data_IF_196409603347
#
_entry.id   IF_196409603347
#
_cell.length_a   1.000
_cell.length_b   1.000
_cell.length_c   1.000
_cell.angle_alpha   90.00
_cell.angle_beta   90.00
_cell.angle_gamma   90.00
#
_symmetry.space_group_name_H-M   'P 1'
#
loop_
_entity.id
_entity.type
_entity.pdbx_description
1 polymer ?
#
# COMPACT_ATOMS: atom_id res chain seq x y z
N UNK A 1 29.77 -34.84 -22.63
CA UNK A 1 28.36 -34.14 -23.22
C UNK A 1 27.22 -34.09 -22.20
N UNK A 2 27.57 -33.44 -21.46
CA UNK A 2 26.25 -33.11 -20.00
C UNK A 2 25.31 -32.20 -20.20
N UNK A 3 24.29 -33.41 -20.45
CA UNK A 3 22.44 -32.63 -20.48
C UNK A 3 22.00 -31.55 -19.91
N UNK A 4 22.45 -30.43 -19.83
CA UNK A 4 21.68 -29.37 -19.58
C UNK A 4 20.34 -29.77 -19.31
N UNK A 5 19.25 -29.80 -18.89
CA UNK A 5 17.94 -30.09 -19.12
C UNK A 5 17.39 -28.74 -18.60
N UNK A 6 17.07 -27.91 -19.76
CA UNK A 6 16.34 -26.76 -19.38
C UNK A 6 14.92 -26.66 -19.09
N UNK A 7 15.00 -27.13 -17.23
CA UNK A 7 12.76 -26.47 -16.68
C UNK A 7 12.82 -25.15 -17.28
N UNK A 8 11.52 -25.39 -18.22
CA UNK A 8 11.02 -24.62 -18.63
C UNK A 8 11.19 -23.65 -17.33
N UNK A 9 11.68 -22.42 -17.08
CA UNK A 9 11.31 -21.20 -16.02
C UNK A 9 10.36 -20.66 -16.68
N UNK A 10 8.80 -20.81 -15.86
CA UNK A 10 7.81 -19.38 -16.43
C UNK A 10 8.31 -18.15 -15.61
N UNK A 11 9.23 -17.41 -15.94
CA UNK A 11 9.62 -16.14 -16.33
C UNK A 11 8.57 -15.00 -16.34
N UNK A 12 7.18 -15.14 -15.13
CA UNK A 12 6.65 -13.85 -15.19
C UNK A 12 7.16 -12.56 -14.27
N UNK A 13 6.99 -11.81 -15.03
CA UNK A 13 7.22 -10.66 -14.07
C UNK A 13 5.84 -10.33 -12.97
N UNK A 14 6.88 -10.05 -12.00
CA UNK A 14 5.48 -9.57 -10.70
C UNK A 14 5.50 -8.05 -10.40
N UNK A 15 3.96 -8.22 -10.47
CA UNK A 15 3.43 -6.82 -10.32
C UNK A 15 3.10 -6.21 -8.92
N UNK A 16 3.59 -5.00 -8.46
CA UNK A 16 2.95 -4.75 -7.44
C UNK A 16 2.47 -3.48 -7.43
N UNK A 17 1.07 -2.90 -6.49
CA UNK A 17 0.69 -1.77 -7.05
C UNK A 17 1.54 -1.17 -5.63
N UNK A 18 2.05 0.25 -5.89
CA UNK A 18 2.33 1.10 -4.95
C UNK A 18 1.28 2.26 -4.67
N UNK A 19 0.94 2.29 -3.50
CA UNK A 19 -0.22 3.00 -3.80
C UNK A 19 -0.12 4.40 -2.85
N UNK A 20 -0.62 5.46 -3.64
CA UNK A 20 -0.90 6.89 -2.72
C UNK A 20 -2.30 7.00 -3.40
N UNK A 21 -3.20 7.67 -1.92
CA UNK A 21 -4.54 8.07 -2.04
C UNK A 21 -5.14 8.53 -3.60
N UNK A 22 -4.43 9.63 -3.67
CA UNK A 22 -4.88 10.57 -4.75
C UNK A 22 -4.36 9.79 -6.14
N UNK A 23 -3.05 9.09 -6.17
CA UNK A 23 -1.85 8.99 -6.81
C UNK A 23 -0.45 9.86 -6.74
N UNK A 24 0.60 9.25 -7.27
CA UNK A 24 1.60 9.59 -6.65
C UNK A 24 2.27 10.96 -7.32
N UNK A 25 1.72 11.58 -7.86
CA UNK A 25 2.08 13.16 -8.73
C UNK A 25 1.47 13.37 -7.98
N UNK A 26 2.70 14.91 -7.57
CA UNK A 26 2.77 15.85 -6.23
C UNK A 26 0.85 16.34 -6.02
N UNK A 27 0.61 16.73 -7.43
CA UNK A 27 -0.94 17.61 -7.65
C UNK A 27 -1.98 16.52 -8.05
N UNK A 28 -1.64 15.25 -8.38
CA UNK A 28 -2.87 14.50 -8.31
C UNK A 28 -4.37 14.70 -8.16
N UNK A 29 -4.33 14.71 -6.56
CA UNK A 29 -5.50 15.79 -6.00
C UNK A 29 -6.11 16.72 -6.61
N UNK A 30 -5.80 17.23 -7.31
CA UNK A 30 -6.04 18.44 -8.20
C UNK A 30 -7.07 17.88 -9.61
N UNK A 31 -6.80 16.74 -10.42
CA UNK A 31 -7.15 15.95 -10.97
C UNK A 31 -8.68 16.45 -11.11
N UNK A 32 -9.75 16.60 -11.92
CA UNK A 32 -11.20 16.56 -11.79
C UNK A 32 -11.33 15.42 -11.52
N UNK A 33 -11.05 14.30 -11.81
CA UNK A 33 -11.07 12.35 -11.78
C UNK A 33 -10.50 12.16 -10.39
N UNK A 34 -9.96 12.99 -9.42
CA UNK A 34 -9.51 11.98 -8.62
C UNK A 34 -10.25 12.78 -7.06
N UNK A 35 -10.16 11.18 -6.70
CA UNK A 35 -11.14 11.28 -5.46
C UNK A 35 -10.97 11.93 -4.50
N UNK A 36 -11.22 12.70 -3.98
CA UNK A 36 -11.35 14.01 -3.00
C UNK A 36 -11.35 13.34 -1.58
N UNK A 37 -11.92 12.63 -0.93
CA UNK A 37 -11.75 12.44 0.28
C UNK A 37 -10.95 11.05 0.55
N UNK A 38 -10.28 10.52 -0.03
CA UNK A 38 -9.19 9.85 -1.12
C UNK A 38 -8.54 9.24 0.55
N UNK A 39 -7.81 10.04 1.30
CA UNK A 39 -7.07 9.62 2.18
C UNK A 39 -7.53 9.20 3.73
N UNK A 40 -8.91 9.45 3.38
CA UNK A 40 -9.67 8.87 4.41
C UNK A 40 -11.14 7.93 4.30
N UNK A 41 -11.15 7.55 2.89
CA UNK A 41 -12.22 6.37 2.08
C UNK A 41 -11.77 5.32 1.75
N UNK A 42 -12.40 4.64 2.78
CA UNK A 42 -12.55 3.11 2.72
C UNK A 42 -12.60 2.28 1.40
N UNK A 43 -13.62 2.75 0.82
CA UNK A 43 -14.63 2.05 0.30
C UNK A 43 -13.42 2.60 -1.33
N UNK A 44 -12.63 3.85 -1.26
CA UNK A 44 -11.57 4.01 -2.77
C UNK A 44 -10.64 3.08 -2.31
N UNK A 45 -10.33 2.80 -1.34
CA UNK A 45 -8.94 1.63 -1.10
C UNK A 45 -9.32 0.28 -0.95
N UNK A 46 -10.41 -0.21 -0.96
CA UNK A 46 -11.20 -1.21 -1.60
C UNK A 46 -11.26 -1.60 -2.85
N UNK A 47 -12.10 -0.54 -3.60
CA UNK A 47 -12.22 -0.89 -5.31
C UNK A 47 -10.78 -1.28 -5.26
N UNK A 48 -9.42 -0.35 -4.87
CA UNK A 48 -8.36 -0.14 -5.96
C UNK A 48 -7.32 -1.40 -5.59
N UNK A 49 -7.77 -1.89 -4.12
CA UNK A 49 -7.00 -3.06 -3.65
C UNK A 49 -8.03 -4.44 -4.59
N UNK A 50 -9.38 -4.18 -4.54
CA UNK A 50 -10.28 -5.54 -5.94
C UNK A 50 -9.58 -5.11 -7.57
N UNK A 51 -9.26 -3.98 -7.65
CA UNK A 51 -8.97 -3.86 -9.34
C UNK A 51 -7.53 -4.59 -9.46
N UNK A 52 -7.39 -4.18 -8.55
CA UNK A 52 -5.58 -4.87 -8.51
C UNK A 52 -5.09 -6.32 -8.74
N UNK A 53 -6.45 -7.32 -7.64
CA UNK A 53 -6.71 -8.31 -7.93
C UNK A 53 -6.96 -9.28 -8.50
N UNK A 54 -8.27 -8.19 -9.37
CA UNK A 54 -8.76 -8.45 -11.00
C UNK A 54 -8.07 -8.50 -11.91
N UNK A 55 -7.05 -7.25 -12.00
CA UNK A 55 -5.90 -7.35 -12.69
C UNK A 55 -4.68 -8.45 -12.64
N UNK A 56 -4.25 -9.32 -11.57
CA UNK A 56 -3.51 -10.53 -11.24
C UNK A 56 -2.22 -9.67 -10.41
N UNK A 57 -2.05 -8.50 -10.33
CA UNK A 57 -1.08 -8.42 -9.17
C UNK A 57 -0.56 -8.80 -8.49
N UNK A 58 0.33 -9.02 -7.72
CA UNK A 58 0.80 -10.15 -6.82
C UNK A 58 0.94 -9.49 -5.63
N UNK A 59 0.61 -7.88 -5.34
CA UNK A 59 0.69 -7.35 -3.75
C UNK A 59 0.46 -5.77 -4.15
N UNK A 60 -0.09 -5.39 -3.37
CA UNK A 60 -0.74 -3.78 -3.04
C UNK A 60 0.70 -3.55 -1.63
N UNK A 61 0.87 -2.45 -1.69
CA UNK A 61 1.56 -1.68 -1.16
C UNK A 61 1.30 -0.50 -0.08
N UNK A 62 1.58 -0.43 0.64
CA UNK A 62 1.40 0.97 1.80
C UNK A 62 2.45 1.28 2.33
N UNK A 63 3.02 2.55 1.92
CA UNK A 63 4.00 2.94 2.35
C UNK A 63 3.51 4.07 3.44
N UNK A 64 3.78 4.28 4.37
CA UNK A 64 4.07 4.80 5.43
C UNK A 64 5.40 5.74 6.45
N UNK A 65 5.12 7.11 7.25
CA UNK A 65 5.98 7.66 8.14
C UNK A 65 5.05 8.19 9.24
N UNK A 66 5.83 8.14 10.23
CA UNK A 66 5.16 8.72 11.50
C UNK A 66 5.52 9.88 11.59
N UNK A 67 5.42 11.01 10.68
CA UNK A 67 5.87 12.12 10.47
C UNK A 67 5.55 13.08 9.67
N UNK A 68 5.58 14.45 9.90
CA UNK A 68 4.73 15.22 8.47
C UNK A 68 6.26 15.60 8.04
N UNK A 69 6.09 15.95 6.67
CA UNK A 69 7.31 16.19 5.79
C UNK A 69 7.73 17.51 6.21
N UNK A 70 9.10 18.01 6.36
CA UNK A 70 9.74 18.65 7.13
C UNK A 70 9.24 20.55 5.68
N UNK A 71 8.45 21.21 6.29
CA UNK A 71 8.37 22.42 5.15
C UNK A 71 8.20 23.53 5.97
N UNK A 72 7.50 24.76 5.40
CA UNK A 72 6.94 25.84 6.02
C UNK A 72 5.35 25.09 6.34
N UNK A 73 4.77 26.45 7.23
CA UNK A 73 3.41 26.03 7.54
C UNK A 73 2.53 26.22 5.65
N UNK A 74 2.96 27.47 5.06
CA UNK A 74 1.95 27.55 4.07
C UNK A 74 2.37 26.88 2.72
N UNK A 75 4.27 25.93 2.46
CA UNK A 75 3.74 24.96 2.07
C UNK A 75 2.89 23.79 2.21
N UNK A 76 2.80 23.31 3.35
CA UNK A 76 2.22 22.03 3.95
C UNK A 76 0.62 22.91 3.44
N UNK A 77 -0.11 23.60 3.78
CA UNK A 77 -1.38 23.75 3.65
C UNK A 77 -1.92 23.62 2.05
N UNK A 78 -0.64 24.20 1.31
CA UNK A 78 -0.51 23.36 -0.02
C UNK A 78 -1.06 22.13 -0.50
N UNK A 79 -0.45 21.42 0.15
CA UNK A 79 -0.21 20.33 -0.15
C UNK A 79 -1.03 19.29 0.10
N UNK A 80 -1.44 18.15 -0.68
CA UNK A 80 -2.45 16.86 -0.03
C UNK A 80 -1.75 15.76 0.63
N UNK A 81 -0.85 15.74 0.17
CA UNK A 81 0.53 14.10 -0.33
C UNK A 81 0.95 13.87 0.99
N UNK A 82 1.13 12.92 1.44
CA UNK A 82 1.08 12.13 2.55
C UNK A 82 0.48 12.99 3.76
N UNK A 83 -0.30 13.49 3.85
CA UNK A 83 -1.45 13.54 4.74
C UNK A 83 -2.75 13.44 4.95
N UNK A 84 -3.26 13.39 6.96
CA UNK A 84 -4.20 12.25 6.57
C UNK A 84 -4.89 11.28 6.18
N UNK A 85 -3.57 9.76 6.33
CA UNK A 85 -4.23 8.63 5.29
C UNK A 85 -4.24 7.79 6.84
N UNK A 86 -5.02 6.39 6.20
CA UNK A 86 -4.92 5.66 7.07
C UNK A 86 -3.74 4.96 7.60
N UNK A 87 -3.72 4.76 8.96
CA UNK A 87 -2.19 3.72 8.92
C UNK A 87 -2.59 2.58 8.70
N UNK A 88 -1.73 2.16 7.87
CA UNK A 88 -1.37 0.99 6.86
C UNK A 88 -1.96 -0.64 7.61
N UNK A 89 -0.89 -0.85 8.91
CA UNK A 89 -1.83 -2.13 9.17
C UNK A 89 -3.35 -1.82 9.62
N UNK A 90 -4.06 -1.34 10.28
CA UNK A 90 -5.20 -1.08 10.19
C UNK A 90 -6.09 -1.08 8.91
N UNK A 91 -5.33 -0.46 7.78
CA UNK A 91 -6.36 -0.64 6.39
C UNK A 91 -6.00 -1.87 6.01
N UNK A 92 -4.90 -2.01 6.09
CA UNK A 92 -4.81 -3.59 5.19
C UNK A 92 -5.45 -5.17 6.24
N UNK A 93 -5.44 -4.73 7.43
CA UNK A 93 -6.79 -5.71 8.67
C UNK A 93 -7.84 -5.43 7.74
N UNK A 94 -8.70 -4.27 7.54
CA UNK A 94 -9.65 -4.21 6.61
C UNK A 94 -9.73 -4.26 5.07
N UNK A 95 -8.70 -4.92 4.58
CA UNK A 95 -8.47 -5.37 3.20
C UNK A 95 -8.39 -7.01 2.94
N UNK A 96 -7.71 -7.22 3.90
CA UNK A 96 -7.80 -8.68 4.20
C UNK A 96 -9.42 -9.16 4.44
N UNK A 97 -9.93 -8.84 4.54
CA UNK A 97 -11.48 -9.72 4.66
C UNK A 97 -12.06 -9.29 3.52
N UNK A 98 -11.86 -8.45 2.36
CA UNK A 98 -12.47 -8.34 0.85
C UNK A 98 -11.72 -8.36 -0.26
N UNK A 99 -10.78 -9.26 -0.16
CA UNK A 99 -9.74 -9.73 -1.30
C UNK A 99 -9.07 -11.12 -0.96
N UNK A 100 -8.86 -11.82 -1.48
CA UNK A 100 -8.89 -13.47 -1.68
C UNK A 100 -7.20 -14.03 -1.83
N UNK A 101 -6.60 -12.69 -2.82
CA UNK A 101 -5.61 -13.81 -3.14
C UNK A 101 -4.00 -12.73 -3.82
N UNK A 102 -4.41 -11.42 -3.57
CA UNK A 102 -3.60 -10.02 -3.95
C UNK A 102 -2.88 -10.15 -2.21
N UNK A 103 -1.51 -10.31 -2.50
CA UNK A 103 -0.21 -9.79 -1.15
C UNK A 103 -0.88 -8.40 -0.82
N UNK A 104 -0.89 -8.15 0.66
CA UNK A 104 -0.79 -7.43 1.72
C UNK A 104 0.71 -6.84 2.03
N UNK A 105 1.03 -6.27 1.86
CA UNK A 105 2.48 -5.44 2.47
C UNK A 105 2.44 -3.54 3.02
N UNK A 106 2.95 -3.54 3.93
CA UNK A 106 2.68 -2.49 4.67
C UNK A 106 4.40 -2.22 5.25
N UNK A 107 4.71 -0.73 5.68
CA UNK A 107 6.43 -0.37 5.72
C UNK A 107 5.65 -0.24 7.60
N UNK A 108 6.99 -0.47 8.09
CA UNK A 108 6.47 -0.22 9.93
C UNK A 108 7.86 0.18 10.50
N UNK A 109 8.47 0.97 10.74
CA UNK A 109 9.35 1.66 11.49
C UNK A 109 9.87 1.16 12.39
N UNK A 110 11.31 0.12 12.45
CA UNK A 110 12.17 0.09 13.65
C UNK A 110 12.37 0.86 14.67
N UNK A 111 12.32 2.47 14.25
CA UNK A 111 12.84 3.50 15.69
C UNK A 111 11.49 3.33 16.04
N UNK A 112 10.70 3.17 16.23
CA UNK A 112 9.33 3.84 16.87
C UNK A 112 8.58 2.71 17.03
N UNK A 113 8.71 1.27 16.92
CA UNK A 113 8.29 0.15 17.68
C UNK A 113 9.19 -1.10 18.39
N UNK A 114 8.57 -1.34 18.92
CA UNK A 114 9.25 -2.23 19.80
C UNK A 114 8.59 -3.91 18.84
N UNK A 115 10.02 -4.39 18.56
CA UNK A 115 9.86 -5.62 18.09
C UNK A 115 8.84 -6.49 18.51
N UNK A 116 8.84 -6.49 19.35
CA UNK A 116 7.55 -7.98 19.51
C UNK A 116 6.32 -7.20 19.68
N UNK A 117 6.00 -6.12 19.40
CA UNK A 117 4.81 -5.03 19.07
C UNK A 117 4.67 -5.51 17.19
N UNK A 118 5.31 -5.04 16.68
CA UNK A 118 5.83 -5.50 15.28
C UNK A 118 5.37 -6.86 15.15
N UNK A 119 5.85 -7.93 15.63
CA UNK A 119 5.88 -9.33 15.19
C UNK A 119 4.43 -9.70 15.26
N UNK A 120 3.89 -9.26 16.48
CA UNK A 120 2.27 -9.65 16.90
C UNK A 120 1.37 -9.26 16.48
N UNK A 121 1.89 -7.90 14.98
CA UNK A 121 0.51 -7.54 14.54
C UNK A 121 0.79 -7.95 13.00
N UNK A 122 2.09 -7.98 12.52
CA UNK A 122 1.98 -8.89 11.52
C UNK A 122 1.43 -10.28 11.27
N UNK A 123 2.05 -10.99 12.64
CA UNK A 123 1.39 -12.65 12.46
C UNK A 123 -0.12 -12.26 12.85
N UNK A 124 -0.86 -11.26 13.42
CA UNK A 124 -1.82 -11.75 13.48
C UNK A 124 -2.86 -11.26 11.93
N UNK A 125 -2.37 -10.25 11.23
CA UNK A 125 -2.57 -9.75 10.09
C UNK A 125 -2.51 -11.07 9.21
N UNK A 126 -1.06 -12.00 9.31
CA UNK A 126 -0.97 -13.22 8.43
C UNK A 126 -1.91 -14.27 8.71
N UNK A 127 -2.86 -14.35 10.36
CA UNK A 127 -3.64 -15.35 10.02
C UNK A 127 -5.19 -14.43 9.83
N UNK A 128 -5.48 -13.34 9.64
CA UNK A 128 -6.75 -13.16 9.07
C UNK A 128 -7.23 -13.87 7.70
#
# INVERSE_FOLDING_TARGET
>A
MGNHRGGNINKQMRLGVFFNPTGHHVASWRHPDSQKDAGINFQHYKEIAQTAERGKFDMIFLADSVSVRRASMEALSRSAQYIANFEPLTLLSALSVVTDHIGLAATASTSYNEPYHVARKFASLDHL
#
